data_IF_042493215859
#
_entry.id   IF_042493215859
#
_cell.length_a   1.000
_cell.length_b   1.000
_cell.length_c   1.000
_cell.angle_alpha   90.00
_cell.angle_beta   90.00
_cell.angle_gamma   90.00
#
_symmetry.space_group_name_H-M   'P 1'
#
loop_
_entity.id
_entity.type
_entity.pdbx_description
1 polymer ?
#
# COMPACT_ATOMS: atom_id res chain seq x y z
N UNK A 1 6.73 4.14 12.06
CA UNK A 1 5.31 3.64 11.68
C UNK A 1 5.04 2.73 10.51
N UNK A 2 5.27 1.22 10.62
CA UNK A 2 4.54 0.47 9.12
C UNK A 2 3.23 1.29 9.37
N UNK A 3 2.34 1.27 8.22
CA UNK A 3 1.31 1.44 7.78
C UNK A 3 0.65 1.29 6.00
N UNK A 4 -0.40 0.07 5.94
CA UNK A 4 -0.55 -0.49 4.84
C UNK A 4 -2.35 0.45 4.28
N UNK A 5 -2.20 0.58 3.07
CA UNK A 5 -3.44 1.23 2.12
C UNK A 5 -3.75 0.31 1.35
N UNK A 6 -5.28 -0.17 1.53
CA UNK A 6 -5.63 -1.25 0.33
C UNK A 6 -6.40 0.02 -0.56
N UNK A 7 -6.20 -0.24 -1.96
CA UNK A 7 -6.40 0.42 -2.83
C UNK A 7 -5.91 2.31 -2.72
N UNK A 8 -4.44 2.18 -3.22
CA UNK A 8 -4.04 3.84 -3.46
C UNK A 8 -4.19 4.47 -4.87
N UNK A 9 -5.66 5.06 -4.85
CA UNK A 9 -5.98 5.91 -5.49
C UNK A 9 -5.90 7.18 -5.40
N UNK A 10 -6.77 7.60 -5.87
CA UNK A 10 -7.02 9.37 -5.62
C UNK A 10 -7.04 9.86 -3.79
N UNK A 11 -7.66 8.95 -2.96
CA UNK A 11 -7.57 9.56 -1.74
C UNK A 11 -6.16 8.75 -1.12
N UNK A 12 -6.18 7.25 -1.49
CA UNK A 12 -4.50 6.71 -0.59
C UNK A 12 -3.66 7.03 -1.13
N UNK A 13 -3.60 8.01 -2.42
CA UNK A 13 -2.17 8.78 -2.81
C UNK A 13 -1.71 9.78 -1.76
N UNK A 14 -3.05 10.47 -1.22
CA UNK A 14 -2.75 11.94 -0.84
C UNK A 14 -2.42 11.19 1.03
N UNK A 15 -3.36 10.33 1.13
CA UNK A 15 -2.64 9.70 3.13
C UNK A 15 -1.02 9.26 2.55
N UNK A 16 -1.25 8.30 1.82
CA UNK A 16 0.47 7.83 1.53
C UNK A 16 1.16 8.75 1.51
N UNK A 17 1.06 9.78 1.19
CA UNK A 17 2.34 11.24 1.24
C UNK A 17 2.12 12.09 2.50
N UNK A 18 1.00 12.12 3.19
CA UNK A 18 0.92 12.40 4.22
C UNK A 18 1.51 11.71 5.25
N UNK A 19 1.71 10.43 4.97
CA UNK A 19 2.44 9.52 6.24
C UNK A 19 4.00 9.46 5.77
N UNK A 20 4.08 9.20 4.69
CA UNK A 20 5.77 8.95 4.37
C UNK A 20 6.37 10.48 4.61
N UNK A 21 5.96 11.64 4.46
CA UNK A 21 6.28 12.75 4.84
C UNK A 21 6.46 13.27 6.71
N UNK A 22 5.90 12.08 7.48
CA UNK A 22 6.02 12.33 8.73
C UNK A 22 7.05 11.05 8.96
N UNK A 23 7.70 10.30 7.76
CA UNK A 23 8.60 9.65 8.39
C UNK A 23 8.07 7.98 8.48
N UNK A 24 6.43 7.31 7.89
CA UNK A 24 6.68 6.28 8.07
C UNK A 24 6.50 5.07 7.44
N UNK A 25 6.66 3.97 6.53
CA UNK A 25 7.26 3.40 5.81
C UNK A 25 5.61 2.91 5.18
N UNK A 26 5.12 3.44 3.82
CA UNK A 26 3.87 3.58 3.55
C UNK A 26 3.98 1.83 2.68
N UNK A 27 3.21 1.10 2.69
CA UNK A 27 2.75 -0.12 2.02
C UNK A 27 1.60 0.12 1.32
N UNK A 28 1.43 -0.21 0.48
CA UNK A 28 0.33 -0.06 -0.87
C UNK A 28 -0.04 -1.29 -1.43
N UNK A 29 -1.85 -1.39 -1.21
CA UNK A 29 -1.86 -2.65 -2.02
C UNK A 29 -2.82 -2.51 -3.14
N UNK A 30 -2.53 -3.56 -4.47
CA UNK A 30 -2.52 -3.18 -5.55
C UNK A 30 -3.03 -4.96 -6.56
N UNK A 31 -3.95 -4.44 -7.12
CA UNK A 31 -4.24 -5.94 -7.78
C UNK A 31 -3.35 -6.38 -8.94
N UNK A 32 -2.87 -4.68 -9.48
CA UNK A 32 -1.91 -4.61 -10.87
C UNK A 32 -0.69 -4.47 -10.61
N UNK A 33 0.26 -5.51 -10.80
CA UNK A 33 1.69 -5.56 -11.03
C UNK A 33 1.89 -4.36 -11.99
N UNK A 34 1.33 -4.08 -12.94
CA UNK A 34 2.28 -2.83 -13.13
C UNK A 34 1.54 -1.19 -12.18
N UNK A 35 0.45 -1.11 -11.81
CA UNK A 35 0.28 -0.34 -10.60
C UNK A 35 1.15 -0.31 -9.89
N UNK A 36 1.61 -1.80 -9.58
CA UNK A 36 2.81 -1.75 -8.09
C UNK A 36 4.04 -0.83 -8.39
N UNK A 37 4.19 -1.44 -9.84
CA UNK A 37 5.44 -0.39 -10.38
C UNK A 37 5.76 0.91 -10.03
N UNK A 38 4.52 1.27 -10.47
CA UNK A 38 4.35 2.71 -10.25
C UNK A 38 4.18 3.47 -9.13
N UNK A 39 3.31 2.45 -8.30
CA UNK A 39 3.79 3.42 -6.54
C UNK A 39 5.33 3.04 -6.09
N UNK A 40 5.93 1.75 -6.77
CA UNK A 40 7.08 1.75 -6.13
C UNK A 40 8.44 3.15 -6.75
N UNK A 41 7.96 3.46 -7.68
CA UNK A 41 8.34 4.82 -8.46
C UNK A 41 8.25 5.65 -7.54
N UNK A 42 6.95 6.11 -6.77
CA UNK A 42 6.80 7.22 -5.97
C UNK A 42 6.82 6.93 -4.57
N UNK A 43 8.35 5.60 -4.08
CA UNK A 43 8.60 5.72 -3.49
C UNK A 43 7.80 5.03 -2.21
N UNK A 44 6.71 3.95 -2.27
CA UNK A 44 5.82 3.22 -1.74
C UNK A 44 6.23 1.48 -1.93
N UNK A 45 6.00 1.16 -1.38
CA UNK A 45 6.06 -0.05 -0.94
C UNK A 45 4.96 -1.09 -1.45
N UNK A 46 4.88 -1.84 -2.72
CA UNK A 46 3.71 -1.91 -3.09
C UNK A 46 3.42 -3.32 -3.16
N UNK A 47 2.06 -4.05 -2.79
CA UNK A 47 1.41 -5.16 -2.21
C UNK A 47 0.93 -5.84 -3.37
N UNK A 48 1.02 -6.61 -4.21
CA UNK A 48 0.17 -7.51 -4.90
C UNK A 48 -0.99 -8.27 -4.34
N UNK A 49 -2.10 -8.07 -4.19
CA UNK A 49 -2.70 -8.86 -3.16
C UNK A 49 -4.34 -7.89 -4.09
N UNK A 50 -5.54 -9.01 -3.53
CA UNK A 50 -6.66 -8.71 -4.20
C UNK A 50 -7.79 -9.11 -2.96
N UNK A 51 -8.12 -7.45 -2.44
CA UNK A 51 -9.25 -7.77 -1.11
C UNK A 51 -10.60 -9.00 -1.58
N UNK A 52 -11.02 -9.16 -2.86
CA UNK A 52 -11.91 -9.98 -2.55
C UNK A 52 -11.49 -11.07 -2.81
N UNK A 53 -10.21 -11.35 -2.53
CA UNK A 53 -9.50 -13.06 -3.12
C UNK A 53 -8.81 -13.09 -1.56
N UNK A 54 -9.29 -13.66 -0.26
CA UNK A 54 -8.73 -14.04 0.77
C UNK A 54 -7.33 -15.08 0.91
N UNK A 55 -7.28 -15.51 -0.26
CA UNK A 55 -6.10 -16.10 -0.24
C UNK A 55 -4.83 -15.50 -0.55
N UNK A 56 -4.78 -14.25 -1.68
CA UNK A 56 -4.17 -13.31 -1.76
C UNK A 56 -3.86 -12.53 -0.60
N UNK A 57 -4.55 -12.60 0.43
CA UNK A 57 -4.40 -11.38 1.90
C UNK A 57 -3.08 -12.66 3.22
N UNK A 58 -2.86 -13.64 2.50
CA UNK A 58 -2.14 -14.19 3.59
C UNK A 58 -0.77 -13.34 4.01
N UNK A 59 -0.15 -13.12 3.44
CA UNK A 59 1.35 -12.69 3.40
C UNK A 59 1.34 -11.15 3.13
N UNK A 60 0.37 -10.88 3.93
CA UNK A 60 0.28 -9.11 3.93
C UNK A 60 1.74 -9.01 5.00
N UNK A 61 2.11 -7.85 4.81
CA UNK A 61 2.86 -7.23 5.85
C UNK A 61 2.66 -6.71 7.43
N UNK A 62 3.23 -7.37 8.55
CA UNK A 62 2.82 -6.61 9.48
C UNK A 62 2.76 -5.32 9.75
N UNK A 63 1.84 -4.24 10.14
CA UNK A 63 1.79 -3.21 10.20
C UNK A 63 1.04 -2.54 11.29
N UNK A 64 1.61 -1.56 11.95
CA UNK A 64 0.85 -0.58 12.63
C UNK A 64 -0.69 0.05 12.72
N UNK A 65 -0.61 0.04 11.25
CA UNK A 65 -2.21 0.57 10.72
C UNK A 65 -2.37 0.24 9.19
N UNK A 66 -3.98 0.54 9.64
CA UNK A 66 -4.24 -0.18 8.50
C UNK A 66 -5.43 1.10 7.52
N UNK A 67 -5.35 1.65 6.09
CA UNK A 67 -6.44 1.94 5.56
C UNK A 67 -6.94 1.08 4.72
#
# INVERSE_FOLDING_TARGET
MRTLIFGCGYLGQRVAAAWRDAGHSVYAVTRSTQRGEDLAQQGWNPVIADVCDPASLRDLPEVDLTL
#
